data_IF_058019149727
#
_entry.id   IF_058019149727
#
_cell.length_a   1.000
_cell.length_b   1.000
_cell.length_c   1.000
_cell.angle_alpha   90.00
_cell.angle_beta   90.00
_cell.angle_gamma   90.00
#
_symmetry.space_group_name_H-M   'P 1'
#
loop_
_entity.id
_entity.type
_entity.pdbx_description
1 polymer ?
#
# COMPACT_ATOMS: atom_id res chain seq x y z
N UNK A 1 10.28 22.99 5.72
CA UNK A 1 10.44 22.30 5.11
C UNK A 1 10.97 20.72 5.46
N UNK A 2 12.01 20.96 6.30
CA UNK A 2 12.69 19.79 7.21
C UNK A 2 12.28 18.88 7.59
N UNK A 3 11.32 18.84 8.50
CA UNK A 3 9.94 18.09 9.65
C UNK A 3 9.63 16.88 8.76
N UNK A 4 9.70 16.95 7.70
CA UNK A 4 9.62 15.70 5.89
C UNK A 4 10.25 15.07 5.40
N UNK A 5 11.74 15.57 5.73
CA UNK A 5 12.80 15.07 5.00
C UNK A 5 13.14 14.10 5.80
N UNK A 6 13.72 12.91 4.82
CA UNK A 6 14.53 11.73 5.34
C UNK A 6 15.86 11.15 5.00
N UNK A 7 16.80 11.25 5.50
CA UNK A 7 18.08 10.82 4.79
C UNK A 7 18.15 9.56 4.20
N UNK A 8 18.67 9.77 3.16
CA UNK A 8 18.93 8.60 2.05
C UNK A 8 19.28 7.32 2.60
N UNK A 9 20.09 7.48 3.70
CA UNK A 9 20.89 6.59 4.67
C UNK A 9 19.84 5.88 4.87
N UNK A 10 18.42 6.55 5.77
CA UNK A 10 17.41 5.71 6.95
C UNK A 10 16.22 4.83 5.63
N UNK A 11 16.71 5.28 4.00
CA UNK A 11 15.85 4.42 3.18
C UNK A 11 16.30 3.34 2.91
N UNK A 12 17.66 3.58 2.40
CA UNK A 12 18.50 2.14 1.98
C UNK A 12 18.68 1.30 3.38
N UNK A 13 19.03 1.48 4.81
CA UNK A 13 18.84 0.92 5.53
C UNK A 13 17.54 0.34 6.09
N UNK A 14 16.17 1.02 5.47
CA UNK A 14 14.93 1.30 6.11
C UNK A 14 14.64 -0.29 5.37
N UNK A 15 13.66 -1.28 6.15
CA UNK A 15 12.88 -2.51 5.86
C UNK A 15 11.91 -2.20 4.82
N UNK A 16 12.53 -3.71 4.17
CA UNK A 16 11.66 -4.30 2.69
C UNK A 16 10.02 -4.65 3.44
N UNK A 17 9.24 -3.99 3.02
CA UNK A 17 7.74 -4.77 3.22
C UNK A 17 7.37 -4.54 1.91
N UNK A 18 7.87 -3.89 0.68
CA UNK A 18 7.87 -4.69 -0.35
C UNK A 18 9.05 -5.51 -0.46
N UNK A 19 8.77 -7.03 -0.67
CA UNK A 19 9.70 -8.15 -0.73
C UNK A 19 10.37 -8.25 -2.23
N UNK A 20 11.22 -8.55 -2.56
CA UNK A 20 12.28 -9.03 -3.97
C UNK A 20 11.45 -10.25 -4.11
N UNK A 21 11.28 -10.38 -5.51
CA UNK A 21 10.38 -11.69 -5.92
C UNK A 21 9.45 -11.33 -6.83
N UNK A 22 8.96 -9.98 -7.07
CA UNK A 22 7.74 -9.98 -8.18
C UNK A 22 8.11 -10.04 -9.72
N UNK A 23 7.15 -9.79 -10.29
CA UNK A 23 7.50 -10.13 -12.22
C UNK A 23 7.41 -8.71 -12.88
N UNK A 24 7.76 -7.89 -11.92
CA UNK A 24 7.99 -6.43 -12.69
C UNK A 24 9.08 -6.54 -13.84
N UNK A 25 8.86 -5.49 -14.69
CA UNK A 25 9.78 -5.24 -16.11
C UNK A 25 11.09 -5.48 -14.64
N UNK A 26 12.22 -5.22 -16.01
CA UNK A 26 13.33 -5.07 -15.56
C UNK A 26 13.41 -3.40 -15.54
N UNK A 27 13.72 -2.67 -14.42
CA UNK A 27 13.97 -1.11 -14.31
C UNK A 27 12.40 -0.39 -14.10
N UNK A 28 11.62 -1.32 -13.55
CA UNK A 28 10.26 -1.10 -13.44
C UNK A 28 10.17 -0.03 -12.13
N UNK A 29 9.58 1.59 -13.01
CA UNK A 29 9.73 2.35 -12.12
C UNK A 29 8.46 2.43 -10.92
N UNK A 30 7.27 2.10 -11.50
CA UNK A 30 6.32 1.96 -10.62
C UNK A 30 6.44 0.71 -9.04
N UNK A 31 7.78 -0.08 -9.56
CA UNK A 31 7.74 -1.19 -8.18
C UNK A 31 8.87 -0.48 -7.56
N UNK A 32 9.77 0.61 -7.64
CA UNK A 32 10.53 0.80 -7.31
C UNK A 32 10.07 2.01 -6.78
N UNK A 33 9.18 2.99 -6.64
CA UNK A 33 8.10 3.75 -5.92
C UNK A 33 7.31 3.43 -5.03
N UNK A 34 6.86 1.73 -5.17
CA UNK A 34 5.85 1.47 -4.19
C UNK A 34 6.84 0.54 -2.91
N UNK A 35 8.21 0.17 -3.58
CA UNK A 35 9.35 -0.33 -2.58
C UNK A 35 9.65 0.84 -1.50
N UNK A 36 9.85 2.27 -2.15
CA UNK A 36 10.36 3.59 -1.18
C UNK A 36 9.20 3.60 -0.48
N UNK A 37 7.94 3.82 -1.03
CA UNK A 37 6.37 4.15 -0.34
C UNK A 37 6.67 2.91 0.80
N UNK A 38 6.46 1.67 0.74
CA UNK A 38 6.29 0.82 1.36
C UNK A 38 7.07 1.32 2.80
N UNK A 39 8.92 1.75 2.18
CA UNK A 39 10.03 1.70 3.65
C UNK A 39 9.73 3.32 4.19
N UNK A 40 8.52 4.15 4.06
CA UNK A 40 8.16 5.20 4.61
C UNK A 40 6.77 5.34 5.69
N UNK A 41 5.95 4.25 4.98
CA UNK A 41 4.43 3.98 5.01
C UNK A 41 5.04 3.08 6.68
N UNK A 42 5.92 1.93 6.49
CA UNK A 42 6.35 1.02 8.19
C UNK A 42 4.87 0.18 7.94
N UNK A 43 5.28 -0.53 9.22
CA UNK A 43 4.48 -1.97 9.36
C UNK A 43 2.96 -1.66 10.27
N UNK A 44 3.11 -0.41 10.19
CA UNK A 44 1.61 0.22 10.41
C UNK A 44 0.67 0.50 9.18
N UNK A 45 0.82 0.10 8.22
CA UNK A 45 0.29 0.24 7.22
C UNK A 45 -0.33 -0.85 6.56
N UNK A 46 -2.18 -0.46 6.15
CA UNK A 46 -2.75 -1.47 5.06
C UNK A 46 -2.75 -0.71 3.43
N UNK A 47 -2.36 -1.71 2.70
CA UNK A 47 -2.58 -0.68 1.50
C UNK A 47 -3.93 -1.56 0.76
N UNK A 48 -4.59 -1.13 -0.25
CA UNK A 48 -6.07 -1.50 -0.87
C UNK A 48 -5.52 -1.14 -1.68
N UNK A 49 -5.00 -2.28 -2.89
CA UNK A 49 -4.73 -2.02 -4.45
C UNK A 49 -5.71 -2.68 -5.23
N UNK A 50 -5.65 -1.55 -6.36
CA UNK A 50 -6.58 -2.36 -7.20
C UNK A 50 -6.25 -3.10 -8.25
N UNK A 51 -6.87 -3.18 -9.41
CA UNK A 51 -6.32 -4.29 -10.50
C UNK A 51 -5.34 -3.38 -11.11
N UNK A 52 -4.12 -3.75 -11.77
CA UNK A 52 -2.95 -2.80 -12.14
C UNK A 52 -1.99 -3.41 -12.44
N UNK A 53 -0.70 -3.15 -13.08
CA UNK A 53 0.43 -3.58 -13.30
C UNK A 53 0.78 -4.15 -11.52
N UNK A 54 1.30 -2.72 -10.76
CA UNK A 54 1.52 -3.43 -9.45
C UNK A 54 0.68 -4.17 -8.72
N UNK A 55 -0.43 -4.63 -8.79
CA UNK A 55 -1.37 -5.91 -8.62
C UNK A 55 -0.57 -7.03 -8.77
N UNK A 56 -0.75 -7.28 -10.29
CA UNK A 56 -0.54 -8.51 -11.01
C UNK A 56 0.52 -8.98 -10.69
N UNK A 57 1.70 -7.98 -10.90
CA UNK A 57 3.54 -8.84 -10.90
C UNK A 57 3.21 -8.89 -9.59
N UNK A 58 3.04 -8.19 -8.28
CA UNK A 58 2.91 -8.77 -6.73
C UNK A 58 2.86 -9.53 -6.47
N UNK A 59 1.29 -9.87 -6.48
CA UNK A 59 0.45 -11.06 -6.33
C UNK A 59 0.20 -11.85 -6.50
N UNK A 60 0.62 -12.63 -7.68
CA UNK A 60 0.91 -13.88 -8.23
C UNK A 60 0.62 -14.90 -7.13
N UNK A 61 -0.64 -15.76 -7.41
CA UNK A 61 -0.78 -16.85 -6.51
C UNK A 61 0.01 -18.27 -6.76
N UNK A 62 0.68 -18.79 -5.80
CA UNK A 62 0.37 -18.62 -4.16
C UNK A 62 1.39 -17.44 -3.17
N UNK A 63 1.63 -16.54 -4.18
CA UNK A 63 2.80 -15.33 -3.68
C UNK A 63 2.20 -14.32 -3.51
N UNK A 64 3.06 -13.77 -2.79
CA UNK A 64 2.92 -12.06 -2.79
C UNK A 64 4.22 -11.43 -2.27
N UNK A 65 4.53 -10.32 -2.48
CA UNK A 65 5.76 -9.80 -2.58
C UNK A 65 5.03 -8.88 -1.51
N UNK A 66 4.25 -8.25 -1.03
CA UNK A 66 3.48 -7.45 0.55
C UNK A 66 3.76 -8.63 1.65
N UNK A 67 4.55 -7.88 2.64
CA UNK A 67 4.69 -7.88 3.89
C UNK A 67 4.10 -7.38 5.21
N UNK A 68 3.04 -6.49 4.21
CA UNK A 68 2.21 -5.29 5.04
C UNK A 68 0.72 -6.44 4.75
N UNK A 69 -0.30 -5.79 5.56
CA UNK A 69 -1.65 -6.09 5.38
C UNK A 69 -2.26 -5.46 4.08
N UNK A 70 -2.49 -6.69 3.13
CA UNK A 70 -2.91 -5.98 1.58
C UNK A 70 -3.94 -6.84 1.09
N UNK A 71 -5.13 -5.88 0.38
CA UNK A 71 -6.17 -6.06 -0.26
C UNK A 71 -6.07 -6.06 -1.69
N UNK A 72 -6.61 -6.96 -2.88
CA UNK A 72 -6.74 -6.84 -3.68
C UNK A 72 -8.48 -6.27 -3.97
N UNK A 73 -8.56 -5.11 -4.54
CA UNK A 73 -9.95 -4.71 -5.40
C UNK A 73 -9.87 -4.30 -6.71
N UNK A 74 -11.29 -3.81 -6.93
CA UNK A 74 -11.36 -3.76 -8.56
C UNK A 74 -11.11 -2.25 -8.79
N UNK A 75 -10.97 -2.51 -10.42
CA UNK A 75 -10.59 -1.15 -10.76
C UNK A 75 -11.09 0.44 -10.14
N UNK A 76 -12.18 0.45 -10.56
CA UNK A 76 -13.30 1.51 -9.57
C UNK A 76 -13.22 1.60 -8.29
N UNK A 77 -12.87 0.81 -7.48
CA UNK A 77 -13.11 1.44 -5.67
C UNK A 77 -11.78 1.60 -5.11
N UNK A 78 -11.04 1.44 -5.42
CA UNK A 78 -10.05 1.96 -4.46
C UNK A 78 -10.38 2.80 -3.17
N UNK A 79 -10.44 4.07 -3.41
CA UNK A 79 -10.91 4.93 -2.63
C UNK A 79 -12.33 4.15 -1.73
N UNK A 80 -13.28 4.03 -2.06
CA UNK A 80 -14.29 3.22 -1.23
C UNK A 80 -14.01 1.93 -0.46
N UNK A 81 -13.38 1.07 -0.76
CA UNK A 81 -12.24 0.29 -0.19
C UNK A 81 -11.72 0.45 1.35
N UNK A 82 -11.31 1.35 0.29
CA UNK A 82 -9.75 2.12 1.98
C UNK A 82 -10.49 2.77 3.10
N UNK A 83 -11.66 3.72 2.43
CA UNK A 83 -12.40 4.22 3.63
C UNK A 83 -13.22 2.99 4.66
N UNK A 84 -13.74 2.23 3.85
CA UNK A 84 -14.48 1.01 4.43
C UNK A 84 -13.46 0.23 5.39
N UNK A 85 -12.16 0.20 5.51
CA UNK A 85 -11.09 -0.28 6.04
C UNK A 85 -10.70 0.69 7.46
N UNK A 86 -10.92 1.72 7.14
CA UNK A 86 -10.69 3.04 7.73
C UNK A 86 -11.71 3.51 9.04
N UNK A 87 -12.91 3.36 8.67
CA UNK A 87 -14.06 3.39 9.46
C UNK A 87 -13.97 2.24 10.18
N UNK A 88 -13.79 0.59 9.88
CA UNK A 88 -13.99 -0.33 10.41
C UNK A 88 -12.63 -0.20 11.17
N UNK A 89 -11.48 0.44 11.27
CA UNK A 89 -10.64 0.37 12.39
C UNK A 89 -10.86 1.12 13.49
N UNK A 90 -11.55 2.10 13.16
CA UNK A 90 -12.06 3.21 13.98
C UNK A 90 -13.13 2.78 14.90
N UNK A 91 -14.05 1.62 14.07
CA UNK A 91 -15.18 1.44 15.17
C UNK A 91 -14.75 -0.26 16.09
N UNK A 92 -13.75 -0.60 15.55
CA UNK A 92 -12.76 -1.97 16.16
C UNK A 92 -12.19 -1.04 17.83
N UNK A 93 -11.53 -0.10 17.30
CA UNK A 93 -10.61 0.89 18.45
C UNK A 93 -11.98 1.17 19.31
N UNK A 94 -13.09 1.99 19.01
CA UNK A 94 -14.44 2.29 19.91
C UNK A 94 -14.94 1.25 20.67
N UNK A 95 -15.23 0.00 19.96
CA UNK A 95 -15.33 -0.95 20.81
C UNK A 95 -14.38 -1.78 21.72
N UNK A 96 -13.18 -1.30 21.61
CA UNK A 96 -12.37 -1.75 22.76
C UNK A 96 -11.42 -3.46 21.89
N UNK A 97 -11.88 -3.53 20.63
CA UNK A 97 -11.44 -4.87 20.00
C UNK A 97 -10.14 -5.03 19.35
N UNK A 98 -9.30 -3.81 19.88
CA UNK A 98 -8.30 -3.58 19.08
C UNK A 98 -7.24 -2.56 20.10
N UNK A 99 -5.86 -2.52 20.17
CA UNK A 99 -5.55 -1.42 20.74
C UNK A 99 -5.89 -0.07 19.85
N UNK A 100 -5.38 0.89 20.67
CA UNK A 100 -5.43 2.61 20.10
C UNK A 100 -3.94 2.24 19.40
N UNK A 101 -3.71 2.41 18.05
CA UNK A 101 -2.61 2.40 17.60
C UNK A 101 -3.10 3.40 16.15
N UNK A 102 -2.12 4.14 15.85
CA UNK A 102 -2.23 4.49 14.14
C UNK A 102 -1.66 4.17 13.14
N UNK A 103 -2.61 3.35 12.07
CA UNK A 103 -2.88 2.62 10.98
C UNK A 103 -2.82 3.65 9.99
N UNK A 104 -1.67 3.82 8.58
CA UNK A 104 -2.14 4.02 7.89
C UNK A 104 -2.60 3.30 6.77
N UNK A 105 -3.80 3.65 6.24
CA UNK A 105 -4.77 3.40 5.09
C UNK A 105 -4.50 3.96 3.90
N UNK A 106 -4.14 2.93 3.15
CA UNK A 106 -2.79 3.79 1.47
C UNK A 106 -3.79 2.81 0.75
N UNK A 107 -4.46 3.60 -0.30
CA UNK A 107 -5.04 3.53 -1.32
C UNK A 107 -3.85 3.24 -2.59
N UNK A 108 -4.21 2.28 -3.49
CA UNK A 108 -2.76 2.30 -4.36
C UNK A 108 -3.29 1.86 -5.72
N UNK A 109 -3.23 2.90 -6.53
CA UNK A 109 -3.69 2.68 -7.93
C UNK A 109 -2.40 3.25 -8.99
N UNK A 110 -2.94 2.58 -10.19
CA UNK A 110 -2.44 3.29 -10.98
C UNK A 110 -3.14 4.87 -11.71
N UNK A 111 -2.76 4.87 -12.89
CA UNK A 111 -3.34 6.21 -13.49
C UNK A 111 -4.82 5.84 -14.01
N UNK A 112 -5.00 4.96 -14.44
CA UNK A 112 -6.68 4.64 -15.19
C UNK A 112 -7.31 4.55 -13.81
N UNK A 113 -6.86 3.84 -12.37
CA UNK A 113 -7.47 3.48 -11.39
C UNK A 113 -7.96 5.44 -10.50
N UNK A 114 -6.83 5.82 -10.85
CA UNK A 114 -6.95 7.18 -10.17
C UNK A 114 -7.39 8.57 -10.90
N UNK A 115 -7.41 8.67 -12.07
CA UNK A 115 -7.59 9.12 -13.14
C UNK A 115 -8.68 9.30 -14.36
N UNK A 116 -9.06 8.25 -14.23
CA UNK A 116 -10.30 7.53 -14.95
C UNK A 116 -11.65 6.98 -14.25
N UNK A 117 -11.58 5.63 -14.19
CA UNK A 117 -12.38 4.67 -13.85
C UNK A 117 -12.59 4.76 -12.58
N UNK A 118 -11.75 4.94 -11.54
CA UNK A 118 -12.27 5.06 -10.11
C UNK A 118 -11.75 6.29 -9.94
N UNK A 119 -12.18 7.68 -10.24
CA UNK A 119 -12.00 9.05 -9.81
C UNK A 119 -13.35 9.33 -8.90
N UNK A 120 -14.08 8.35 -9.19
CA UNK A 120 -15.79 8.68 -8.18
C UNK A 120 -16.05 8.89 -6.69
#
# INVERSE_FOLDING_TARGET
MEKHTIPVSQLIAGEELFAPGHRACVGCGEALAVRLACKVLGRNSIVVSVTGCIEIISSPLPYTSWRIPWIHTLFENAAAVASGVEVGLKVMRKKGRRPDQDVHVVAMAGDGGTSDIGLQ
#
